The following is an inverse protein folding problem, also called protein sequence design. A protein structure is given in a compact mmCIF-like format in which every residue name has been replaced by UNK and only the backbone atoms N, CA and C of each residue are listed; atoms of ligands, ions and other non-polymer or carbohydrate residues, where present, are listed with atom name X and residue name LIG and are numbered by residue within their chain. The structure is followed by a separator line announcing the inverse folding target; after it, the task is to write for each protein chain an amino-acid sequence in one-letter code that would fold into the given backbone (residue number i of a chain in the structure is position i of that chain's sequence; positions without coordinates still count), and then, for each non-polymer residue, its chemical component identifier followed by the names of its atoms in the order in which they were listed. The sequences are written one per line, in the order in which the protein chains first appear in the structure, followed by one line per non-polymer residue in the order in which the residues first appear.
data_IF_663777782889
#
_entry.id   IF_663777782889
#
_cell.length_a   1.000
_cell.length_b   1.000
_cell.length_c   1.000
_cell.angle_alpha   90.00
_cell.angle_beta   90.00
_cell.angle_gamma   90.00
#
_symmetry.space_group_name_H-M   'P 1'
#
loop_
_entity.id
_entity.type
_entity.pdbx_description
1 polymer ?
#
# COMPACT_ATOMS: atom_id res chain seq x y z
N UNK A 1 7.20 6.84 28.68
CA UNK A 1 6.15 5.69 26.75
C UNK A 1 4.84 6.29 26.99
N UNK A 2 3.97 7.02 27.88
CA UNK A 2 2.70 7.44 27.25
C UNK A 2 2.99 8.56 26.38
N UNK A 3 3.74 9.47 26.51
CA UNK A 3 4.10 10.54 25.56
C UNK A 3 4.85 10.32 24.00
N UNK A 4 5.59 9.23 23.86
CA UNK A 4 6.06 8.62 22.69
C UNK A 4 4.95 8.01 22.18
N UNK A 5 3.76 7.02 22.72
CA UNK A 5 2.94 7.02 21.91
C UNK A 5 1.97 7.75 21.73
N UNK A 6 1.87 8.86 22.70
CA UNK A 6 1.12 10.30 22.04
C UNK A 6 1.63 10.97 20.39
N UNK A 7 3.00 11.20 20.93
CA UNK A 7 3.54 11.86 19.09
C UNK A 7 3.65 10.94 17.62
N UNK A 8 3.60 9.48 18.31
CA UNK A 8 2.93 8.57 17.59
C UNK A 8 1.96 8.89 16.77
N UNK A 9 0.99 8.80 17.80
CA UNK A 9 -0.67 9.18 16.70
C UNK A 9 -1.07 10.31 16.14
N UNK A 10 -0.37 11.49 17.06
CA UNK A 10 -0.65 12.55 16.79
C UNK A 10 0.55 13.08 15.62
N UNK A 11 1.68 12.72 15.52
CA UNK A 11 2.91 12.97 14.69
C UNK A 11 3.60 13.61 15.77
N UNK A 12 5.30 13.67 15.76
CA UNK A 12 5.77 14.63 16.20
C UNK A 12 5.68 15.93 15.91
N UNK A 13 5.91 17.10 17.04
CA UNK A 13 5.40 18.17 16.28
C UNK A 13 6.93 18.82 16.40
N UNK A 14 7.31 17.96 15.14
CA UNK A 14 8.46 19.24 14.30
C UNK A 14 8.04 20.61 13.85
N UNK A 15 9.27 21.37 14.45
CA UNK A 15 8.55 22.68 13.40
C UNK A 15 8.69 22.59 12.06
N UNK A 16 7.52 23.49 11.46
CA UNK A 16 7.32 23.27 10.06
C UNK A 16 8.73 23.81 9.38
N UNK A 17 9.77 24.47 9.63
CA UNK A 17 10.61 24.42 8.62
C UNK A 17 11.66 22.86 8.54
N UNK A 18 12.20 22.31 9.92
CA UNK A 18 12.64 21.36 9.82
C UNK A 18 11.80 20.11 8.83
N UNK A 19 10.22 19.96 8.62
CA UNK A 19 10.02 19.04 8.01
C UNK A 19 9.92 19.52 6.57
N UNK A 20 10.03 21.06 6.26
CA UNK A 20 10.25 21.28 5.16
C UNK A 20 11.48 21.07 4.52
N UNK A 21 12.41 21.66 5.89
CA UNK A 21 13.74 21.06 4.98
C UNK A 21 13.53 19.83 4.58
N UNK A 22 13.35 18.89 5.13
CA UNK A 22 13.54 17.35 5.32
C UNK A 22 12.45 16.52 4.11
N UNK A 23 11.77 17.55 3.89
CA UNK A 23 10.88 16.72 2.41
C UNK A 23 11.49 17.79 1.12
N UNK A 24 12.17 18.46 1.42
CA UNK A 24 13.06 19.10 0.47
C UNK A 24 14.33 18.64 -0.01
N UNK A 25 14.85 18.25 0.70
CA UNK A 25 15.87 16.85 0.37
C UNK A 25 15.87 16.30 -0.36
N UNK A 26 14.86 15.49 0.07
CA UNK A 26 13.96 13.90 -0.70
C UNK A 26 13.40 14.48 -1.73
N UNK A 27 13.01 15.45 -2.24
CA UNK A 27 12.44 15.58 -3.58
C UNK A 27 13.45 16.21 -4.76
N UNK A 28 14.49 16.21 -4.75
CA UNK A 28 15.49 16.06 -5.78
C UNK A 28 15.91 14.41 -6.13
N UNK A 29 15.98 13.55 -5.06
CA UNK A 29 16.29 12.12 -5.34
C UNK A 29 14.58 11.61 -5.89
N UNK A 30 13.78 12.01 -5.39
CA UNK A 30 12.38 11.58 -5.74
C UNK A 30 12.36 12.04 -7.83
N UNK A 31 12.64 12.97 -8.06
CA UNK A 31 12.66 13.35 -8.85
C UNK A 31 13.55 13.00 -10.18
N UNK A 32 14.63 12.39 -9.68
CA UNK A 32 16.07 11.84 -10.42
C UNK A 32 15.47 10.26 -10.73
N UNK A 33 14.77 9.63 -9.33
CA UNK A 33 14.50 8.18 -9.06
C UNK A 33 13.15 8.07 -10.10
N UNK A 34 12.31 8.47 -10.03
CA UNK A 34 11.03 8.76 -10.87
C UNK A 34 11.09 8.75 -12.17
N UNK A 35 12.23 9.91 -12.22
CA UNK A 35 12.06 10.04 -13.46
C UNK A 35 12.81 9.06 -14.57
N UNK A 36 13.97 8.82 -13.87
CA UNK A 36 14.50 7.68 -14.49
C UNK A 36 14.13 6.60 -14.80
N UNK A 37 13.58 5.69 -13.73
CA UNK A 37 12.07 4.63 -13.53
C UNK A 37 11.45 4.85 -14.64
N UNK A 38 10.66 5.89 -14.91
CA UNK A 38 9.27 6.22 -15.92
C UNK A 38 9.62 6.50 -17.24
N UNK A 39 11.28 7.43 -17.53
CA UNK A 39 11.65 7.63 -18.52
C UNK A 39 12.00 6.07 -19.31
N UNK A 40 12.64 4.92 -18.69
CA UNK A 40 13.46 3.95 -19.19
C UNK A 40 12.76 3.56 -19.82
N UNK A 41 11.26 2.65 -19.60
CA UNK A 41 10.60 1.86 -20.64
C UNK A 41 9.93 2.81 -21.18
N UNK A 42 9.63 4.17 -21.37
CA UNK A 42 9.40 5.26 -22.58
C UNK A 42 10.11 4.75 -23.40
N UNK A 43 11.90 5.16 -23.17
CA UNK A 43 13.10 5.14 -24.32
C UNK A 43 13.22 3.87 -24.68
N UNK A 44 12.85 2.27 -23.76
CA UNK A 44 13.31 1.74 -24.73
C UNK A 44 11.83 0.63 -25.55
N UNK A 45 10.89 1.02 -25.03
CA UNK A 45 9.50 0.91 -26.29
C UNK A 45 8.93 1.41 -26.75
N UNK A 46 9.85 2.84 -27.08
CA UNK A 46 8.96 3.73 -28.11
C UNK A 46 8.37 3.04 -29.55
N UNK A 47 8.87 1.92 -30.08
CA UNK A 47 8.40 1.78 -31.23
C UNK A 47 7.58 0.80 -31.44
N UNK A 48 6.28 0.36 -30.26
CA UNK A 48 4.97 -0.28 -30.47
C UNK A 48 3.97 0.54 -29.73
N UNK A 49 3.24 1.47 -30.98
CA UNK A 49 2.64 2.60 -30.18
C UNK A 49 1.06 1.44 -30.40
N UNK A 50 0.68 0.29 -30.68
CA UNK A 50 -0.13 -0.16 -30.51
C UNK A 50 -0.69 -0.53 -28.91
N UNK A 51 0.31 -0.30 -28.07
CA UNK A 51 0.83 -0.64 -26.28
C UNK A 51 -0.06 0.67 -25.62
N UNK A 52 0.09 1.55 -26.21
CA UNK A 52 0.16 2.66 -25.47
C UNK A 52 -1.66 3.50 -25.36
N UNK A 53 -2.59 3.70 -26.79
CA UNK A 53 -3.46 3.82 -26.36
C UNK A 53 -4.59 3.19 -25.22
N UNK A 54 -4.99 1.96 -24.75
CA UNK A 54 -5.34 1.22 -24.01
C UNK A 54 -4.85 1.13 -22.09
N UNK A 55 -3.61 1.99 -22.50
CA UNK A 55 -2.92 2.01 -21.16
C UNK A 55 -3.17 2.98 -19.94
N UNK A 56 -3.54 4.46 -20.59
CA UNK A 56 -3.54 5.21 -19.48
C UNK A 56 -4.69 5.17 -18.52
N UNK A 57 -5.85 4.50 -18.80
CA UNK A 57 -6.86 3.77 -18.17
C UNK A 57 -7.13 3.31 -16.60
N UNK A 58 -6.11 2.36 -16.89
CA UNK A 58 -5.65 1.31 -15.95
C UNK A 58 -4.64 2.02 -14.76
N UNK A 59 -3.91 3.04 -15.34
CA UNK A 59 -3.10 3.68 -14.62
C UNK A 59 -3.25 4.14 -13.09
N UNK A 60 -4.50 4.90 -13.52
CA UNK A 60 -5.15 5.72 -12.55
C UNK A 60 -5.28 5.43 -11.36
N UNK A 61 -5.75 3.93 -11.74
CA UNK A 61 -6.46 3.02 -10.67
C UNK A 61 -5.24 2.06 -10.07
N UNK A 62 -4.09 1.93 -10.64
CA UNK A 62 -3.34 1.19 -10.27
C UNK A 62 -2.35 2.24 -9.22
N UNK A 63 -2.19 3.56 -9.57
CA UNK A 63 -1.76 4.67 -8.86
C UNK A 63 -2.47 4.81 -7.51
N UNK A 64 -3.75 4.98 -7.80
CA UNK A 64 -4.60 5.38 -6.37
C UNK A 64 -4.47 3.76 -5.10
N UNK A 65 -4.71 2.57 -5.94
CA UNK A 65 -4.11 1.48 -5.59
C UNK A 65 -2.97 1.66 -4.68
N UNK A 66 -1.85 1.87 -5.21
CA UNK A 66 -0.35 1.73 -4.81
C UNK A 66 -0.03 2.75 -3.67
N UNK A 67 -1.10 4.47 -4.06
CA UNK A 67 -0.55 4.58 -3.05
C UNK A 67 -1.14 4.84 -1.67
N UNK A 68 -2.72 3.92 -1.48
CA UNK A 68 -3.48 3.86 -0.41
C UNK A 68 -2.63 2.29 0.05
N UNK A 69 -1.96 1.43 -0.69
CA UNK A 69 -0.94 0.53 -0.37
C UNK A 69 0.11 1.15 0.86
N UNK A 70 0.65 1.68 0.45
CA UNK A 70 1.99 2.39 0.88
C UNK A 70 1.28 3.40 2.30
N UNK A 71 0.33 4.00 1.74
CA UNK A 71 -0.41 4.59 2.87
C UNK A 71 -0.69 4.14 4.79
N UNK A 72 -0.63 2.51 4.32
CA UNK A 72 -1.41 2.19 5.03
C UNK A 72 -0.31 0.80 5.92
N UNK A 73 1.17 0.35 4.66
CA UNK A 73 1.66 -0.22 5.02
C UNK A 73 2.80 0.37 5.50
N UNK A 74 2.79 1.40 5.18
CA UNK A 74 4.40 2.31 6.37
C UNK A 74 4.14 3.08 7.80
N UNK A 75 2.67 3.25 7.50
CA UNK A 75 2.27 3.67 9.68
C UNK A 75 1.98 2.17 10.61
N UNK A 76 2.04 0.97 9.42
CA UNK A 76 1.74 -0.39 10.02
C UNK A 76 3.53 -0.96 10.36
N UNK A 77 4.36 -0.73 9.70
CA UNK A 77 5.81 -0.50 10.00
C UNK A 77 6.39 0.24 11.32
N UNK A 78 5.88 1.61 11.01
CA UNK A 78 6.43 1.98 12.48
C UNK A 78 5.58 1.92 14.02
N UNK A 79 4.47 1.07 13.73
CA UNK A 79 3.62 0.38 14.51
C UNK A 79 4.87 -0.10 15.52
N UNK A 80 5.40 -0.90 14.79
CA UNK A 80 6.21 -1.80 15.66
C UNK A 80 7.26 -1.35 16.49
N UNK A 81 7.81 -0.29 16.50
CA UNK A 81 8.89 0.80 16.84
C UNK A 81 8.96 1.29 18.33
N UNK A 82 7.46 2.00 18.59
CA UNK A 82 6.77 1.84 20.28
C UNK A 82 7.61 0.76 20.71
N UNK A 83 7.12 -0.41 20.34
CA UNK A 83 6.83 -1.77 20.97
C UNK A 83 8.32 -2.39 21.09
N UNK A 84 9.15 -2.19 20.35
CA UNK A 84 10.32 -2.80 20.45
C UNK A 84 11.46 -1.93 21.26
N UNK A 85 11.32 -0.82 21.30
CA UNK A 85 12.30 0.16 21.58
C UNK A 85 13.74 0.34 21.13
N UNK A 86 13.87 -0.79 19.49
CA UNK A 86 15.05 -0.76 19.12
C UNK A 86 14.46 0.09 17.45
N UNK A 87 14.45 1.28 16.75
CA UNK A 87 14.28 1.36 15.92
C UNK A 87 14.53 0.49 14.65
N UNK A 88 16.15 0.44 13.90
CA UNK A 88 16.09 -0.46 13.28
C UNK A 88 15.93 -2.10 13.73
N UNK A 89 15.71 -2.63 14.13
CA UNK A 89 15.21 -4.04 14.22
C UNK A 89 13.72 -4.05 13.96
N UNK A 90 12.81 -3.25 14.80
CA UNK A 90 11.55 -3.33 14.75
C UNK A 90 11.37 -3.03 13.35
N UNK A 91 12.05 -2.35 12.25
CA UNK A 91 11.22 -2.08 10.75
C UNK A 91 11.73 -3.30 10.41
N UNK A 92 12.96 -4.19 10.59
CA UNK A 92 13.20 -5.38 9.36
C UNK A 92 12.21 -6.45 10.24
N UNK A 93 11.75 -6.42 11.51
CA UNK A 93 10.98 -7.61 12.10
C UNK A 93 9.13 -7.19 11.28
N UNK A 94 8.72 -6.10 10.83
CA UNK A 94 7.90 -5.28 11.10
C UNK A 94 7.61 -5.64 9.14
N UNK A 95 8.78 -5.49 8.87
CA UNK A 95 8.95 -5.77 6.92
C UNK A 95 8.83 -7.12 6.75
N UNK A 96 9.41 -7.88 7.41
CA UNK A 96 9.49 -9.39 7.09
C UNK A 96 7.89 -10.10 7.74
N UNK A 97 7.10 -9.52 8.65
CA UNK A 97 5.92 -10.15 9.05
C UNK A 97 4.86 -9.19 7.74
N UNK A 98 4.78 -8.16 7.42
CA UNK A 98 4.42 -7.68 6.56
C UNK A 98 3.89 -8.63 4.77
N UNK A 99 5.91 -8.77 4.96
CA UNK A 99 5.89 -9.42 3.82
C UNK A 99 5.63 -10.97 3.46
N UNK A 100 5.28 -11.80 4.57
CA UNK A 100 5.22 -13.32 5.13
C UNK A 100 3.35 -12.91 4.77
N UNK A 101 2.83 -12.16 5.63
CA UNK A 101 1.08 -12.12 6.13
C UNK A 101 0.62 -11.72 4.23
N UNK A 102 1.20 -10.53 3.84
CA UNK A 102 0.74 -10.11 2.46
C UNK A 102 0.98 -11.54 1.54
N UNK A 103 1.77 -12.29 1.60
CA UNK A 103 2.05 -13.58 0.77
C UNK A 103 1.21 -14.60 1.01
N UNK A 104 0.55 -14.68 2.25
CA UNK A 104 -0.74 -15.52 2.46
C UNK A 104 -2.21 -14.71 1.81
N UNK A 105 -2.47 -13.54 1.97
CA UNK A 105 -3.02 -12.76 1.63
C UNK A 105 -3.29 -12.74 -0.04
N UNK A 106 -2.20 -12.84 -0.46
CA UNK A 106 -2.21 -12.70 -2.26
C UNK A 106 -1.98 -14.05 -2.58
N UNK A 107 -1.96 -15.90 -1.67
CA UNK A 107 -2.21 -16.99 -2.29
C UNK A 107 -3.51 -16.79 -1.83
N UNK A 108 -4.22 -16.55 -0.65
CA UNK A 108 -5.97 -16.37 -0.30
C UNK A 108 -6.44 -15.96 -1.46
N UNK A 109 -6.19 -14.86 -2.26
CA UNK A 109 -7.11 -13.91 -2.98
C UNK A 109 -6.63 -14.99 -4.55
N UNK A 110 -6.24 -16.20 -4.79
CA UNK A 110 -5.87 -16.55 -5.79
C UNK A 110 -7.30 -17.96 -6.03
N UNK A 111 -7.82 -17.54 -4.52
CA UNK A 111 -8.57 -18.87 -4.21
C UNK A 111 -10.10 -18.19 -4.00
N UNK A 112 -10.21 -17.09 -4.04
CA UNK A 112 -11.47 -16.19 -3.88
C UNK A 112 -11.88 -16.11 -5.77
N UNK A 113 -13.20 -16.37 -5.84
CA UNK A 113 -13.86 -16.53 -7.34
C UNK A 113 -13.30 -14.62 -7.27
N UNK A 114 -13.26 -14.43 -8.26
CA UNK A 114 -13.31 -13.07 -9.38
C UNK A 114 -14.39 -11.97 -8.49
N UNK A 115 -14.07 -11.45 -7.98
CA UNK A 115 -15.56 -10.67 -6.80
C UNK A 115 -16.39 -9.63 -8.21
N UNK A 116 -17.09 -10.24 -8.05
CA UNK A 116 -18.40 -9.10 -8.43
C UNK A 116 -18.53 -7.83 -7.82
N UNK A 117 -18.80 -6.97 -8.26
CA UNK A 117 -18.72 -5.53 -7.53
C UNK A 117 -18.96 -5.03 -5.89
N UNK A 118 -20.41 -6.51 -5.33
CA UNK A 118 -20.59 -6.09 -4.46
C UNK A 118 -19.96 -7.25 -3.48
N UNK A 119 -18.89 -8.20 -3.90
CA UNK A 119 -17.71 -8.85 -3.05
C UNK A 119 -16.60 -7.68 -2.79
N UNK A 120 -16.30 -6.78 -4.40
CA UNK A 120 -15.58 -6.01 -3.73
C UNK A 120 -15.51 -5.15 -3.09
N UNK A 121 -17.04 -4.47 -2.80
CA UNK A 121 -17.68 -3.35 -1.62
C UNK A 121 -17.44 -4.08 -0.21
N UNK A 122 -18.08 -5.46 -0.49
CA UNK A 122 -17.52 -6.00 1.27
C UNK A 122 -16.18 -6.23 1.86
N UNK A 123 -15.29 -6.13 0.76
CA UNK A 123 -13.80 -6.04 1.04
C UNK A 123 -13.07 -5.21 1.59
N UNK A 124 -13.87 -3.99 0.98
CA UNK A 124 -13.46 -2.36 1.54
C UNK A 124 -13.92 -1.85 2.31
N UNK A 125 -15.35 -2.44 2.70
CA UNK A 125 -16.08 -2.78 4.04
C UNK A 125 -15.19 -3.17 5.18
N UNK A 126 -14.71 -4.57 4.75
CA UNK A 126 -13.95 -5.23 5.95
C UNK A 126 -12.45 -4.29 6.38
N UNK A 127 -11.60 -3.71 5.16
CA UNK A 127 -10.67 -3.07 5.55
C UNK A 127 -10.50 -1.75 6.32
N UNK A 128 -12.20 -1.54 6.21
CA UNK A 128 -12.47 -0.25 7.08
C UNK A 128 -12.67 -0.22 8.09
N UNK A 129 -13.40 -1.30 8.15
CA UNK A 129 -14.18 -1.82 9.48
C UNK A 129 -12.31 -2.07 10.92
N UNK A 130 -11.61 -2.92 9.89
CA UNK A 130 -10.10 -3.08 10.54
C UNK A 130 -9.39 -2.00 10.90
N UNK A 131 -9.36 -0.92 10.15
CA UNK A 131 -8.17 0.45 9.98
C UNK A 131 -9.29 0.78 11.23
N UNK A 132 -10.74 1.00 11.36
CA UNK A 132 -11.25 2.09 12.41
C UNK A 132 -11.17 1.11 13.93
N UNK A 133 -11.40 -0.31 14.06
CA UNK A 133 -10.63 -0.81 14.91
C UNK A 133 -9.40 -0.33 15.30
N UNK A 134 -8.06 -0.52 14.29
CA UNK A 134 -6.79 -0.32 14.64
C UNK A 134 -6.86 1.08 15.38
N UNK A 135 -7.84 1.93 15.04
CA UNK A 135 -7.67 3.56 15.41
C UNK A 135 -8.22 3.39 16.96
N UNK A 136 -8.84 2.96 17.46
CA UNK A 136 -9.63 2.90 18.94
C UNK A 136 -9.08 1.87 19.28
N UNK A 137 -8.54 0.57 19.34
CA UNK A 137 -8.24 -0.40 20.15
C UNK A 137 -6.61 0.13 19.71
N UNK A 138 -5.99 0.61 19.10
CA UNK A 138 -4.17 0.31 19.09
C UNK A 138 -3.83 1.00 20.35
N UNK A 139 -4.37 2.87 21.19
CA UNK A 139 -3.76 3.40 22.07
C UNK A 139 -4.03 2.33 23.21
N UNK A 140 -4.81 1.62 23.93
CA UNK A 140 -4.55 0.56 24.97
C UNK A 140 -4.25 -0.69 24.71
N UNK A 141 -3.90 -1.11 23.50
CA UNK A 141 -3.58 -2.48 23.19
C UNK A 141 -1.95 -2.17 23.18
N UNK A 142 -0.84 -1.00 22.93
CA UNK A 142 0.00 -0.63 23.20
C UNK A 142 0.50 -0.11 24.61
N UNK A 143 -0.55 0.39 25.25
CA UNK A 143 0.01 0.48 26.99
C UNK A 143 0.11 -1.19 27.53
N UNK A 144 -0.45 -1.79 27.21
CA UNK A 144 -0.38 -3.12 28.08
C UNK A 144 0.52 -4.05 27.34
N UNK A 145 0.20 -4.26 25.91
CA UNK A 145 1.97 -4.51 25.42
C UNK A 145 3.10 -4.43 25.95
N UNK A 146 3.04 -2.73 26.36
CA UNK A 146 4.25 -2.54 26.59
C UNK A 146 5.35 -3.10 28.04
N UNK A 147 4.21 -3.36 28.94
CA UNK A 147 4.20 -3.94 30.13
C UNK A 147 4.89 -5.69 29.88
N UNK A 148 4.77 -6.10 29.29
CA UNK A 148 4.54 -7.77 29.10
C UNK A 148 6.35 -7.69 28.54
N UNK A 149 7.12 -8.77 29.07
CA UNK A 149 7.86 -9.03 28.66
C UNK A 149 8.70 -9.21 27.00
N UNK A 150 9.79 -8.83 26.54
CA UNK A 150 10.24 -8.80 25.27
C UNK A 150 9.47 -9.79 24.02
N UNK A 151 9.40 -11.36 24.65
CA UNK A 151 8.64 -11.98 23.72
C UNK A 151 7.18 -12.55 23.64
N UNK A 152 6.92 -11.52 24.32
CA UNK A 152 5.24 -11.23 24.25
C UNK A 152 5.02 -10.23 23.07
N UNK A 153 6.17 -8.76 23.58
CA UNK A 153 5.91 -8.27 22.78
C UNK A 153 6.23 -8.10 21.15
N UNK A 154 6.87 -9.02 21.33
CA UNK A 154 7.46 -9.23 19.41
C UNK A 154 5.95 -10.08 18.91
N UNK A 155 5.73 -11.00 19.94
CA UNK A 155 4.56 -12.03 19.25
C UNK A 155 3.15 -10.99 19.09
N UNK A 156 2.88 -9.84 20.12
CA UNK A 156 1.87 -8.97 19.33
C UNK A 156 1.78 -8.54 18.78
N UNK A 157 3.76 -7.81 18.36
CA UNK A 157 3.83 -6.98 17.01
C UNK A 157 3.28 -7.67 15.58
N UNK A 158 3.44 -8.69 15.58
CA UNK A 158 3.12 -9.79 14.46
C UNK A 158 1.97 -9.79 14.40
N UNK A 159 1.26 -10.08 15.59
CA UNK A 159 -0.18 -9.93 15.60
C UNK A 159 -0.75 -9.06 15.31
N UNK A 160 -0.36 -8.04 15.35
CA UNK A 160 -0.94 -7.09 14.79
C UNK A 160 -0.91 -6.47 13.05
N UNK A 161 0.36 -6.50 13.20
CA UNK A 161 0.77 -6.31 11.50
C UNK A 161 -0.11 -7.22 10.73
N UNK A 162 0.06 -8.65 11.16
CA UNK A 162 -0.25 -9.47 10.42
C UNK A 162 -2.02 -9.95 9.36
N UNK A 163 -2.78 -9.63 10.64
CA UNK A 163 -4.35 -8.98 9.46
C UNK A 163 -4.11 -7.91 8.66
N UNK A 164 -3.47 -6.73 8.79
CA UNK A 164 -3.39 -5.85 8.33
C UNK A 164 -2.45 -6.16 6.46
N UNK A 165 -1.39 -6.96 6.76
CA UNK A 165 -0.74 -7.37 6.13
C UNK A 165 -1.24 -8.55 4.51
N UNK A 166 -2.45 -9.45 5.30
CA UNK A 166 -3.29 -10.04 4.65
C UNK A 166 -4.35 -9.55 4.08
N UNK A 167 -4.56 -8.17 4.59
CA UNK A 167 -5.58 -7.52 3.64
C UNK A 167 -5.41 -6.71 2.40
N UNK A 168 -4.00 -6.59 2.70
CA UNK A 168 -3.08 -5.67 1.68
C UNK A 168 -2.31 -6.35 0.25
N UNK A 169 -2.08 -8.07 1.18
CA UNK A 169 -1.56 -8.58 -0.34
C UNK A 169 -2.72 -9.29 -1.13
N UNK A 170 -4.08 -9.00 -0.18
CA UNK A 170 -5.39 -9.33 -1.03
C UNK A 170 -5.98 -8.07 -2.09
N UNK A 171 -5.36 -7.04 -1.80
CA UNK A 171 -5.59 -5.71 -2.82
C UNK A 171 -4.66 -5.91 -3.78
N UNK A 172 -3.80 -5.84 -3.81
CA UNK A 172 -2.37 -5.58 -4.92
C UNK A 172 -2.92 -6.84 -6.11
N UNK A 173 -2.97 -8.13 -6.09
CA UNK A 173 -3.57 -8.41 -7.14
C UNK A 173 -4.89 -7.53 -8.64
N UNK A 174 -5.46 -7.06 -7.77
CA UNK A 174 -6.71 -6.83 -7.90
C UNK A 174 -6.55 -6.02 -9.34
N UNK A 175 -5.27 -5.04 -8.85
CA UNK A 175 -4.98 -4.02 -9.08
C UNK A 175 -3.84 -3.94 -10.81
N UNK A 176 -3.49 -5.63 -10.74
CA UNK A 176 -2.79 -5.90 -12.42
C UNK A 176 -3.54 -5.65 -13.20
N UNK A 177 -3.05 -5.62 -14.10
CA UNK A 177 -3.66 -5.17 -15.81
C UNK A 177 -3.61 -6.53 -15.95
N UNK A 178 -4.25 -7.52 -16.92
CA UNK A 178 -4.57 -9.12 -17.27
C UNK A 178 -3.36 -8.94 -18.36
N UNK A 179 -2.61 -10.17 -17.67
CA UNK A 179 -1.26 -10.71 -18.81
C UNK A 179 -1.36 -10.42 -20.55
N UNK A 180 -2.42 -10.18 -21.04
CA UNK A 180 -2.94 -10.01 -22.79
C UNK A 180 -2.83 -8.30 -22.92
N UNK A 181 -3.30 -7.68 -22.00
CA UNK A 181 -3.31 -6.42 -22.10
C UNK A 181 -1.93 -5.59 -21.28
N UNK A 182 -0.70 -6.18 -20.82
CA UNK A 182 0.53 -5.38 -20.01
C UNK A 182 0.75 -4.70 -20.95
N UNK A 183 0.69 -3.32 -20.92
CA UNK A 183 1.20 -2.17 -21.43
C UNK A 183 2.94 -1.72 -21.20
N UNK A 184 3.44 -0.95 -21.40
CA UNK A 184 3.96 -0.08 -21.46
C UNK A 184 4.28 0.71 -19.90
N UNK A 185 2.51 1.33 -19.74
CA UNK A 185 2.07 1.90 -18.30
C UNK A 185 1.79 1.05 -17.08
N UNK A 186 1.69 -0.04 -17.40
CA UNK A 186 1.75 -0.76 -16.30
C UNK A 186 2.86 -1.42 -15.61
N UNK A 187 3.97 -1.27 -16.84
CA UNK A 187 5.33 -1.66 -16.23
C UNK A 187 6.09 -0.24 -15.68
N UNK A 188 5.68 0.52 -16.51
CA UNK A 188 6.15 2.05 -15.93
C UNK A 188 5.74 2.13 -13.88
N UNK A 189 4.38 2.04 -14.28
CA UNK A 189 3.61 1.85 -12.54
C UNK A 189 4.14 0.99 -11.64
N UNK A 190 4.43 -0.02 -12.00
CA UNK A 190 5.05 -0.79 -10.60
C UNK A 190 6.29 -0.63 -10.24
N UNK A 191 7.05 0.37 -10.97
CA UNK A 191 8.50 0.81 -10.68
C UNK A 191 8.33 2.05 -9.84
N UNK A 192 7.68 3.21 -10.66
CA UNK A 192 7.25 4.68 -10.08
C UNK A 192 6.83 4.32 -8.96
N UNK A 193 5.58 4.24 -8.90
CA UNK A 193 4.39 4.20 -7.59
C UNK A 193 4.80 3.97 -6.47
N UNK A 194 5.77 2.52 -6.07
CA UNK A 194 6.12 2.75 -4.79
C UNK A 194 7.09 3.57 -4.22
N UNK A 195 8.07 4.31 -5.32
CA UNK A 195 9.13 5.12 -4.48
C UNK A 195 8.43 6.45 -4.58
N UNK A 196 7.46 6.88 -4.92
CA UNK A 196 6.61 8.35 -5.22
C UNK A 196 5.68 8.41 -3.82
N UNK A 197 4.95 6.57 -3.19
CA UNK A 197 3.95 6.36 -2.53
C UNK A 197 4.78 6.21 -1.27
N UNK A 198 5.85 5.85 -0.99
CA UNK A 198 6.44 5.46 0.13
C UNK A 198 7.09 7.04 0.60
N UNK A 199 7.25 7.83 -0.24
CA UNK A 199 7.90 9.07 0.29
C UNK A 199 7.09 9.79 0.85
N UNK A 200 5.94 9.91 0.18
CA UNK A 200 4.48 10.90 0.44
C UNK A 200 4.38 10.08 1.86
N UNK A 201 4.06 8.67 2.12
CA UNK A 201 3.52 8.19 3.28
C UNK A 201 4.60 8.37 4.63
N UNK A 202 5.54 8.18 4.44
CA UNK A 202 6.49 8.78 5.34
C UNK A 202 6.71 10.04 5.75
N UNK A 203 6.42 11.10 4.74
CA UNK A 203 5.76 11.93 5.00
C UNK A 203 5.30 12.88 5.50
N UNK A 204 3.74 12.16 5.03
CA UNK A 204 2.68 12.05 6.25
C UNK A 204 2.53 11.36 7.38
N UNK A 205 3.32 10.68 7.55
CA UNK A 205 3.55 10.16 8.87
C UNK A 205 4.22 10.98 10.01
N UNK A 206 5.22 11.80 9.11
CA UNK A 206 6.07 11.84 10.34
C UNK A 206 5.59 13.85 10.56
N UNK A 207 4.42 13.98 9.67
CA UNK A 207 3.82 15.28 9.43
C UNK A 207 2.16 14.99 10.37
N UNK A 208 1.83 14.41 10.32
CA UNK A 208 0.51 14.02 10.58
C UNK A 208 0.35 12.91 11.48
N UNK A 209 1.27 11.93 11.84
CA UNK A 209 0.71 11.19 12.62
C UNK A 209 0.32 9.44 12.37
N UNK A 210 0.33 8.32 13.04
CA UNK A 210 -0.26 7.59 12.13
C UNK A 210 -1.97 7.29 11.88
N UNK A 211 -2.62 8.34 12.39
CA UNK A 211 -3.88 8.23 12.03
C UNK A 211 -4.44 8.63 11.10
N UNK A 212 -3.71 10.07 10.73
CA UNK A 212 -3.75 10.96 9.23
C UNK A 212 -3.64 10.19 8.22
N UNK A 213 -2.72 9.38 8.29
CA UNK A 213 -1.70 8.44 7.19
C UNK A 213 -2.34 7.18 6.83
N UNK A 214 -3.19 6.90 7.91
CA UNK A 214 -3.87 5.39 7.66
C UNK A 214 -5.08 5.79 7.04
N UNK A 215 -5.79 7.13 7.89
CA UNK A 215 -7.62 7.79 7.13
C UNK A 215 -7.14 8.08 5.96
N UNK A 216 -5.88 8.70 5.46
CA UNK A 216 -5.55 9.46 3.33
C UNK A 216 -5.22 8.12 2.68
N UNK A 217 -4.34 6.71 3.36
CA UNK A 217 -5.10 5.64 2.76
C UNK A 217 -6.18 5.11 2.30
N UNK A 218 -6.82 4.67 3.57
CA UNK A 218 -8.39 4.64 3.27
C UNK A 218 -8.94 5.61 2.07
N UNK A 219 -8.92 6.64 2.79
CA UNK A 219 -9.61 7.39 1.07
C UNK A 219 -9.51 7.11 -0.11
N UNK A 220 -7.92 7.04 -0.50
CA UNK A 220 -7.50 6.73 -1.40
C UNK A 220 -7.58 5.21 -1.83
N UNK A 221 -7.78 4.42 -1.05
CA UNK A 221 -8.63 3.22 -1.70
C UNK A 221 -9.90 3.16 -1.89
N UNK A 222 -10.83 3.80 -1.59
CA UNK A 222 -11.95 3.96 -1.67
C UNK A 222 -12.37 5.08 -2.68
N UNK A 223 -11.19 6.08 -3.18
CA UNK A 223 -11.62 6.28 -4.35
C UNK A 223 -10.75 5.64 -5.61
N UNK A 224 -9.46 4.50 -5.31
CA UNK A 224 -9.01 3.50 -6.44
C UNK A 224 -10.19 2.79 -6.54
N UNK A 225 -11.36 1.92 -5.66
CA UNK A 225 -12.34 1.43 -5.71
C UNK A 225 -13.72 1.68 -6.55
N UNK A 226 -13.41 3.54 -6.61
CA UNK A 226 -14.83 3.98 -6.82
C UNK A 226 -14.47 4.15 -8.88
N UNK A 227 -13.29 4.48 -8.99
CA UNK A 227 -12.88 4.66 -10.32
C UNK A 227 -12.90 3.12 -10.90
N UNK A 228 -12.20 2.29 -10.20
CA UNK A 228 -12.56 0.62 -10.91
C UNK A 228 -14.01 0.05 -10.97
N UNK A 229 -15.03 0.02 -10.04
CA UNK A 229 -16.72 0.33 -10.22
C UNK A 229 -17.10 0.92 -11.73
N UNK A 230 -16.20 2.38 -11.99
CA UNK A 230 -17.06 2.94 -12.98
C UNK A 230 -16.24 2.41 -13.70
N UNK A 231 -15.77 1.78 -13.91
CA UNK A 231 -14.65 1.42 -14.80
C UNK A 231 -14.50 -0.04 -15.13
N UNK A 232 -15.75 -0.72 -14.91
CA UNK A 232 -16.22 -2.24 -14.92
C UNK A 232 -15.96 -2.75 -16.40
N UNK A 233 -16.00 -2.44 -17.06
CA UNK A 233 -16.49 -2.62 -18.82
C UNK A 233 -14.80 -3.04 -18.86
N UNK A 234 -14.11 -2.33 -18.62
CA UNK A 234 -12.61 -2.37 -19.19
C UNK A 234 -11.71 -3.96 -18.62
N UNK A 235 -12.48 -4.48 -17.64
CA UNK A 235 -11.46 -5.58 -16.97
C UNK A 235 -12.68 -6.75 -17.14
N UNK A 236 -14.01 -6.99 -18.02
CA UNK A 236 -14.75 -7.79 -18.59
C UNK A 236 -12.99 -8.38 -19.41
N UNK A 237 -12.50 -9.38 -18.96
CA UNK A 237 -11.92 -10.59 -20.14
C UNK A 237 -12.83 -10.29 -21.50
N UNK A 238 -12.29 -9.63 -22.66
CA UNK A 238 -12.89 -10.40 -24.01
C UNK A 238 -12.56 -11.89 -24.31
N UNK A 239 -14.32 -12.40 -24.58
CA UNK A 239 -13.78 -13.50 -25.05
C UNK A 239 -12.93 -14.61 -25.01
N UNK A 240 -12.71 -15.88 -24.11
CA UNK A 240 -11.31 -15.92 -24.21
C UNK A 240 -11.39 -17.02 -25.99
N UNK A 241 -10.98 -16.32 -27.12
CA UNK A 241 -10.70 -17.00 -28.08
C UNK A 241 -10.01 -18.36 -28.19
N UNK A 242 -10.37 -19.31 -27.99
CA UNK A 242 -9.74 -20.46 -27.75
C UNK A 242 -8.95 -20.61 -28.72
N UNK A 243 -7.35 -21.08 -28.35
CA UNK A 243 -6.31 -20.85 -29.66
C UNK A 243 -6.83 -22.63 -29.77
N UNK A 244 -8.04 -22.85 -30.92
CA UNK A 244 -7.82 -24.22 -31.60
C UNK A 244 -6.36 -24.01 -32.24
N UNK A 245 -5.24 -25.15 -31.25
CA UNK A 245 -4.11 -26.21 -32.27
C UNK A 245 -4.51 -26.79 -33.37
N UNK A 246 -4.16 -25.98 -34.50
CA UNK A 246 -4.27 -26.87 -35.42
C UNK A 246 -3.81 -27.74 -35.67
N UNK A 247 -4.17 -28.93 -36.15
CA UNK A 247 -3.43 -30.73 -36.09
C UNK A 247 -2.63 -30.82 -36.91
#
# INVERSE_FOLDING_TARGET
MVELIQDFLTGVRIPGGTLLAAIGSRLPLLVVLTGTYVLMPLITHRRHPALNRDGSEGFLVQLCMGFGFFFVSIPAIELVTPLLGLHTYSQWAALIALILFMGVGSYSAAYIPKASGRRRSNKLGLLASLLVLYLFALPPLLSRLSDLPESLRIAGSVALVGPLGVMLGNTWPSALVPRKRRSVWSWASCSAIPVMASIAAISLFFAGGFAVTLFSGFAVYVLALGLAVLREPFFREAPSHRYTIPE
#
